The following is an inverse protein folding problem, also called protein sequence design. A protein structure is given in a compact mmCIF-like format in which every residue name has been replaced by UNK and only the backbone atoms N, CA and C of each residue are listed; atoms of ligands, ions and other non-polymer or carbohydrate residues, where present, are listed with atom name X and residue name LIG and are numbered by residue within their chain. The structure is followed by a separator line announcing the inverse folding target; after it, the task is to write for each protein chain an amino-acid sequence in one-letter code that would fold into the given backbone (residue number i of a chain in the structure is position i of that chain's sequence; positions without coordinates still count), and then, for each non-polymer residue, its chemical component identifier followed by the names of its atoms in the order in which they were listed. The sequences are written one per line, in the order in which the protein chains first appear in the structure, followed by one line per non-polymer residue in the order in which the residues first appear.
data_IF_140452437003
#
_entry.id   IF_140452437003
#
_cell.length_a   1.000
_cell.length_b   1.000
_cell.length_c   1.000
_cell.angle_alpha   90.00
_cell.angle_beta   90.00
_cell.angle_gamma   90.00
#
_symmetry.space_group_name_H-M   'P 1'
#
loop_
_entity.id
_entity.type
_entity.pdbx_description
1 polymer ?
#
# COMPACT_ATOMS: atom_id res chain seq x y z
N UNK A 1 15.06 12.07 -6.22
CA UNK A 1 13.43 13.03 -6.78
C UNK A 1 12.29 11.65 -6.37
N UNK A 2 11.57 12.08 -6.15
CA UNK A 2 10.03 10.79 -6.26
C UNK A 2 9.77 11.27 -7.75
N UNK A 3 9.68 9.72 -8.17
CA UNK A 3 9.25 10.14 -9.64
C UNK A 3 7.47 9.86 -9.84
N UNK A 4 7.36 8.82 -8.88
CA UNK A 4 5.75 8.14 -9.01
C UNK A 4 5.30 7.96 -7.53
N UNK A 5 4.09 8.16 -6.99
CA UNK A 5 3.79 7.81 -5.92
C UNK A 5 2.52 7.15 -6.07
N UNK A 6 1.58 6.81 -5.23
CA UNK A 6 0.16 6.32 -5.21
C UNK A 6 -0.09 6.72 -3.16
N UNK A 7 -1.28 6.83 -3.06
CA UNK A 7 -2.00 6.85 -1.78
C UNK A 7 -2.75 5.39 -1.46
N UNK A 8 -2.09 4.64 -0.71
CA UNK A 8 -2.83 3.82 -0.30
C UNK A 8 -4.35 4.12 0.17
N UNK A 9 -4.92 2.74 0.18
CA UNK A 9 -6.09 2.48 0.85
C UNK A 9 -6.46 2.34 2.45
N UNK A 10 -5.27 1.98 3.05
CA UNK A 10 -5.47 2.20 3.93
C UNK A 10 -3.49 2.27 4.73
N UNK A 11 -3.58 3.20 6.31
CA UNK A 11 -2.17 3.35 6.73
C UNK A 11 -1.67 2.33 7.01
N UNK A 12 -0.21 2.01 6.78
CA UNK A 12 0.40 1.27 7.40
C UNK A 12 0.75 1.32 8.89
N UNK A 13 0.51 0.07 9.40
CA UNK A 13 0.18 -0.84 10.80
C UNK A 13 1.31 -1.14 11.36
N UNK A 14 1.82 -1.18 12.49
CA UNK A 14 2.80 -1.87 13.25
C UNK A 14 2.04 -3.81 13.42
N UNK A 15 0.96 -3.48 14.18
CA UNK A 15 -0.11 -4.52 14.37
C UNK A 15 0.05 -5.50 13.17
N UNK A 16 -0.14 -4.82 11.76
CA UNK A 16 0.07 -6.02 10.54
C UNK A 16 1.16 -6.38 10.13
N UNK A 17 2.10 -5.62 10.70
CA UNK A 17 3.60 -6.05 11.38
C UNK A 17 4.31 -5.35 9.71
N UNK A 18 3.81 -4.58 9.11
CA UNK A 18 4.34 -3.38 8.06
C UNK A 18 5.35 -2.21 8.75
N UNK A 19 4.99 -2.38 9.81
CA UNK A 19 5.93 -1.03 10.77
C UNK A 19 6.62 -1.45 11.40
N UNK A 20 7.50 -1.34 12.22
CA UNK A 20 8.32 -1.24 13.57
C UNK A 20 7.53 -0.68 14.35
N UNK A 21 7.27 -0.57 15.90
CA UNK A 21 6.31 -0.33 16.97
C UNK A 21 7.29 1.41 16.82
N UNK A 22 8.15 1.32 16.48
CA UNK A 22 9.05 2.79 16.52
C UNK A 22 8.17 3.65 15.15
N UNK A 23 7.51 3.40 14.40
CA UNK A 23 7.40 3.55 12.94
C UNK A 23 8.02 3.63 12.20
N UNK A 24 9.36 2.68 11.94
CA UNK A 24 9.85 2.10 10.61
C UNK A 24 9.38 1.55 10.40
N UNK A 25 9.25 1.83 8.64
CA UNK A 25 8.64 0.74 7.49
C UNK A 25 9.61 -0.47 7.72
N UNK A 26 8.78 -2.19 7.35
CA UNK A 26 9.51 -3.29 7.28
C UNK A 26 9.46 -3.58 5.79
N UNK A 27 10.31 -2.90 5.19
CA UNK A 27 10.26 -2.90 3.75
C UNK A 27 10.36 -4.26 3.27
N UNK A 28 10.96 -5.49 3.71
CA UNK A 28 10.63 -6.66 3.36
C UNK A 28 9.02 -7.20 2.87
N UNK A 29 8.83 -6.90 4.38
CA UNK A 29 7.27 -7.05 4.67
C UNK A 29 6.42 -6.66 3.67
N UNK A 30 6.24 -5.32 3.30
CA UNK A 30 5.68 -4.91 2.78
C UNK A 30 6.09 -4.65 1.34
N UNK A 31 6.84 -5.06 0.86
CA UNK A 31 7.45 -5.40 -0.55
C UNK A 31 6.97 -6.39 -1.20
N UNK A 32 6.59 -7.60 -0.33
CA UNK A 32 5.78 -8.68 -0.21
C UNK A 32 4.32 -8.78 0.04
N UNK A 33 3.74 -7.66 0.61
CA UNK A 33 2.45 -7.63 0.89
C UNK A 33 1.80 -6.98 -0.06
N UNK A 34 2.74 -6.03 -0.74
CA UNK A 34 2.20 -4.96 -1.49
C UNK A 34 2.93 -5.00 -3.19
N UNK A 35 3.17 -6.54 -3.68
CA UNK A 35 4.04 -6.79 -4.32
C UNK A 35 3.45 -6.00 -5.93
N UNK A 36 2.16 -5.81 -6.20
CA UNK A 36 1.52 -5.57 -7.15
C UNK A 36 1.40 -3.60 -7.17
N UNK A 37 1.50 -2.87 -6.12
CA UNK A 37 1.53 -1.69 -5.71
C UNK A 37 2.64 -1.26 -5.91
N UNK A 38 3.99 -1.87 -5.91
CA UNK A 38 5.36 -1.89 -6.00
C UNK A 38 5.62 -1.99 -7.34
N UNK A 39 5.08 -3.40 -8.11
CA UNK A 39 5.23 -3.62 -9.29
C UNK A 39 5.12 -2.08 -10.24
N UNK A 40 3.78 -1.92 -10.02
CA UNK A 40 3.14 -0.90 -10.64
C UNK A 40 3.57 0.33 -10.69
N UNK A 41 4.20 0.87 -9.46
CA UNK A 41 4.61 1.91 -9.32
C UNK A 41 6.15 1.78 -9.88
N UNK A 42 6.75 1.07 -10.27
CA UNK A 42 8.42 0.88 -11.08
C UNK A 42 7.72 0.37 -12.78
N UNK A 43 6.47 -0.02 -13.21
CA UNK A 43 6.27 -0.42 -14.39
C UNK A 43 5.62 0.74 -15.02
N UNK A 44 4.71 0.43 -16.03
CA UNK A 44 3.73 1.51 -16.56
C UNK A 44 2.27 1.52 -16.29
N UNK A 45 1.89 0.64 -15.50
CA UNK A 45 0.32 0.80 -14.79
C UNK A 45 -0.23 2.45 -14.41
N UNK A 46 -1.38 2.94 -14.55
CA UNK A 46 -1.62 4.27 -13.97
C UNK A 46 -2.44 4.08 -12.48
N UNK A 47 -2.69 2.83 -13.05
CA UNK A 47 -4.18 2.68 -11.83
C UNK A 47 -4.04 0.94 -11.09
N UNK A 48 -4.45 0.98 -9.98
CA UNK A 48 -4.55 -0.75 -9.34
C UNK A 48 -5.95 -0.78 -8.69
N UNK A 49 -7.00 -2.05 -9.29
CA UNK A 49 -7.35 -2.27 -8.21
C UNK A 49 -7.55 -3.40 -7.75
N UNK A 50 -7.99 -3.33 -6.00
CA UNK A 50 -7.38 -3.44 -5.10
C UNK A 50 -8.93 -4.62 -5.00
N UNK A 51 -8.83 -5.53 -4.09
CA UNK A 51 -9.96 -6.16 -3.14
C UNK A 51 -9.22 -7.16 -1.86
N UNK A 52 -9.30 -6.89 -1.31
CA UNK A 52 -8.37 -6.60 0.07
C UNK A 52 -9.20 -6.58 1.40
N UNK A 53 -9.18 -7.62 2.48
CA UNK A 53 -9.64 -7.82 3.57
C UNK A 53 -8.64 -7.31 4.41
N UNK A 54 -9.37 -6.10 5.23
CA UNK A 54 -8.49 -4.99 6.31
C UNK A 54 -9.38 -6.11 7.33
N UNK A 55 -8.17 -6.14 8.95
CA UNK A 55 -8.65 -6.02 9.89
C UNK A 55 -8.45 -4.55 10.64
N UNK A 56 -9.57 -3.84 11.36
CA UNK A 56 -10.01 -2.76 11.93
C UNK A 56 -9.39 -3.19 13.78
N UNK A 57 -9.10 -2.88 14.16
CA UNK A 57 -8.69 -2.27 15.31
C UNK A 57 -9.69 -2.78 16.31
N UNK A 58 -10.68 -3.18 16.17
CA UNK A 58 -11.89 -3.65 17.01
C UNK A 58 -12.01 -5.18 16.79
N UNK A 59 -11.24 -5.56 16.12
CA UNK A 59 -11.12 -7.20 15.20
C UNK A 59 -12.29 -7.12 14.15
N UNK A 60 -12.81 -6.44 13.44
CA UNK A 60 -13.55 -6.16 12.54
C UNK A 60 -13.09 -6.62 11.26
N UNK A 61 -13.39 -7.53 10.13
CA UNK A 61 -12.84 -7.69 9.20
C UNK A 61 -13.79 -6.69 8.13
N UNK A 62 -12.98 -5.91 7.47
CA UNK A 62 -14.01 -5.12 6.12
C UNK A 62 -12.95 -5.47 5.22
N UNK A 63 -13.92 -5.70 4.10
CA UNK A 63 -13.16 -5.91 2.66
C UNK A 63 -13.31 -4.60 1.83
N UNK A 64 -12.43 -4.19 1.29
CA UNK A 64 -12.26 -3.16 0.52
C UNK A 64 -11.66 -3.52 -1.07
N UNK A 65 -13.23 -2.85 -1.38
CA UNK A 65 -12.65 -2.78 -3.22
C UNK A 65 -12.40 -1.89 -3.42
N UNK A 66 -11.31 -1.30 -3.85
CA UNK A 66 -10.95 0.17 -4.41
C UNK A 66 -10.23 0.29 -5.56
N UNK A 67 -10.45 1.58 -6.75
CA UNK A 67 -9.37 1.40 -7.37
C UNK A 67 -8.14 2.59 -7.03
N UNK A 68 -6.90 2.18 -6.79
CA UNK A 68 -5.95 3.33 -6.95
C UNK A 68 -5.01 4.15 -7.55
N UNK A 69 -5.17 5.46 -7.92
CA UNK A 69 -4.69 5.97 -8.76
C UNK A 69 -2.90 6.13 -8.89
N UNK A 70 -1.73 5.90 -9.66
CA UNK A 70 -0.67 6.13 -9.43
C UNK A 70 -0.21 7.54 -10.41
N UNK A 71 0.16 8.43 -9.44
CA UNK A 71 0.48 9.75 -9.83
C UNK A 71 1.76 10.05 -10.08
N UNK A 72 2.30 10.81 -11.32
CA UNK A 72 3.27 11.06 -12.03
C UNK A 72 3.78 12.11 -11.45
N UNK A 73 5.41 12.49 -10.91
CA UNK A 73 5.37 13.74 -10.77
C UNK A 73 6.27 14.23 -11.73
N UNK A 74 4.99 14.95 -12.07
CA UNK A 74 6.04 16.28 -13.62
C UNK A 74 6.55 17.37 -13.34
N UNK A 75 7.70 17.44 -13.67
CA UNK A 75 8.70 17.85 -12.78
C UNK A 75 8.63 20.11 -13.36
#
# INVERSE_FOLDING_TARGET
KIKRFVLLYKELDADDGELTRTRKVRRGFVEERYREIVEALYGEKNEITIDAVIRLQDEREKRIHTTMKIYNMVK
#
